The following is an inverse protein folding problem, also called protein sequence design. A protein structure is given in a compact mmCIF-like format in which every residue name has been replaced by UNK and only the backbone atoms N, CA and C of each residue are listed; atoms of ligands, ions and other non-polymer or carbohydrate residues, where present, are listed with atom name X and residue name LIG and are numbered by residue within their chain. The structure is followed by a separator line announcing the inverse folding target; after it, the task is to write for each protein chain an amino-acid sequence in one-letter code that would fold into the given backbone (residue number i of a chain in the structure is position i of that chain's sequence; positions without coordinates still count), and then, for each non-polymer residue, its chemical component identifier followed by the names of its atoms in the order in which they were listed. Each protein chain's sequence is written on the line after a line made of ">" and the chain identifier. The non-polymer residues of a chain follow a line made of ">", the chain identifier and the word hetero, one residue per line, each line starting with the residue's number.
data_IF_648408904107
#
_entry.id   IF_648408904107
#
_cell.length_a   1.000
_cell.length_b   1.000
_cell.length_c   1.000
_cell.angle_alpha   90.00
_cell.angle_beta   90.00
_cell.angle_gamma   90.00
#
_symmetry.space_group_name_H-M   'P 1'
#
loop_
_entity.id
_entity.type
_entity.pdbx_description
1 polymer ?
#
# COMPACT_ATOMS: atom_id res chain seq x y z
N UNK A 1 -17.41 -13.55 23.66
CA UNK A 1 -18.16 -12.56 22.94
C UNK A 1 -19.77 -12.21 23.53
N UNK A 2 -20.13 -13.24 23.66
CA UNK A 2 -22.00 -13.06 24.04
C UNK A 2 -22.05 -12.85 25.73
N UNK A 3 -21.59 -13.49 26.79
CA UNK A 3 -21.23 -13.79 27.64
C UNK A 3 -20.64 -12.06 28.50
N UNK A 4 -19.69 -11.84 27.86
CA UNK A 4 -18.50 -10.40 28.00
C UNK A 4 -20.26 -9.42 27.93
N UNK A 5 -20.73 -9.25 26.64
CA UNK A 5 -21.78 -8.68 26.33
C UNK A 5 -22.73 -8.60 27.54
N UNK A 6 -23.48 -9.85 27.68
CA UNK A 6 -24.67 -9.74 28.68
C UNK A 6 -23.77 -9.48 29.97
N UNK A 7 -22.85 -9.84 30.61
CA UNK A 7 -22.13 -9.61 32.02
C UNK A 7 -21.97 -7.84 31.97
N UNK A 8 -21.85 -6.85 30.85
CA UNK A 8 -21.64 -5.48 31.09
C UNK A 8 -22.17 -4.91 30.29
N UNK A 9 -23.55 -5.11 29.85
CA UNK A 9 -24.52 -4.27 29.40
C UNK A 9 -26.21 -4.16 30.03
N UNK A 10 -26.39 -3.29 30.72
CA UNK A 10 -27.69 -3.39 31.55
C UNK A 10 -28.74 -3.51 30.59
N UNK A 11 -30.11 -3.89 30.63
CA UNK A 11 -31.17 -3.61 29.85
C UNK A 11 -31.50 -2.23 29.44
N UNK A 12 -31.43 -1.26 30.22
CA UNK A 12 -31.30 0.22 29.32
C UNK A 12 -30.10 0.45 28.55
N UNK A 13 -29.23 -0.17 28.88
CA UNK A 13 -28.31 0.05 27.80
C UNK A 13 -28.06 -0.80 26.26
N UNK A 14 -29.02 -1.88 26.25
CA UNK A 14 -29.37 -2.72 25.31
C UNK A 14 -29.33 -1.64 24.30
N UNK A 15 -30.59 -0.69 23.95
CA UNK A 15 -30.71 0.09 22.99
C UNK A 15 -29.16 0.83 22.77
N UNK A 16 -28.85 1.41 23.29
CA UNK A 16 -27.83 2.05 22.82
C UNK A 16 -26.67 1.17 22.16
N UNK A 17 -26.70 0.56 22.85
CA UNK A 17 -25.74 -0.82 22.01
C UNK A 17 -26.00 -1.08 20.61
N UNK A 18 -27.40 -1.53 20.73
CA UNK A 18 -27.73 -1.63 19.63
C UNK A 18 -27.58 -0.50 18.48
N UNK A 19 -27.55 0.62 18.58
CA UNK A 19 -27.79 2.14 17.78
C UNK A 19 -26.08 1.77 17.23
N UNK A 20 -25.12 2.10 18.15
CA UNK A 20 -24.39 2.01 18.36
C UNK A 20 -23.37 0.71 17.48
N UNK A 21 -24.02 -0.77 17.22
CA UNK A 21 -23.98 -1.32 16.29
C UNK A 21 -24.32 -1.43 14.96
N UNK A 22 -25.61 -0.60 14.69
CA UNK A 22 -26.19 -0.59 13.48
C UNK A 22 -25.15 0.94 12.91
N UNK A 23 -25.08 1.99 13.45
CA UNK A 23 -23.66 2.62 13.23
C UNK A 23 -22.21 2.20 12.71
N UNK A 24 -22.05 1.13 13.28
CA UNK A 24 -20.84 0.54 12.92
C UNK A 24 -20.59 -0.70 12.12
N UNK A 25 -22.19 -1.02 11.66
CA UNK A 25 -22.22 -1.87 10.63
C UNK A 25 -22.11 -0.95 9.15
N UNK A 26 -22.97 0.12 9.39
CA UNK A 26 -22.44 1.00 8.25
C UNK A 26 -21.06 1.48 7.73
N UNK A 27 -20.47 1.94 8.92
CA UNK A 27 -18.68 1.96 8.65
C UNK A 27 -18.05 0.61 8.09
N UNK A 28 -17.99 -0.38 8.68
CA UNK A 28 -17.65 -1.67 8.21
C UNK A 28 -17.97 -1.94 7.03
N UNK A 29 -19.44 -1.99 6.41
CA UNK A 29 -19.57 -2.43 4.95
C UNK A 29 -19.04 -1.17 4.20
N UNK A 30 -18.66 -0.16 4.23
CA UNK A 30 -17.28 0.73 3.61
C UNK A 30 -16.13 -0.03 3.94
N UNK A 31 -15.11 -0.42 4.57
CA UNK A 31 -14.35 -0.57 4.66
C UNK A 31 -14.00 -2.01 3.93
N UNK A 32 -15.40 -2.88 4.27
CA UNK A 32 -14.67 -4.53 3.42
C UNK A 32 -15.08 -3.95 2.35
N UNK A 33 -15.20 -2.60 1.28
CA UNK A 33 -15.66 -1.94 0.18
C UNK A 33 -17.08 -3.35 -0.18
N UNK A 34 -17.94 -3.78 0.59
CA UNK A 34 -19.02 -4.85 0.14
C UNK A 34 -20.38 -3.63 -0.40
N UNK A 35 -20.72 -2.86 -0.60
CA UNK A 35 -21.39 -1.67 -1.44
C UNK A 35 -21.34 -2.02 -2.56
N UNK A 36 -22.57 -2.70 -3.50
CA UNK A 36 -23.07 -2.72 -4.68
C UNK A 36 -22.95 -1.11 -5.45
N UNK A 37 -21.99 -0.48 -5.71
CA UNK A 37 -22.11 0.75 -5.84
C UNK A 37 -21.88 0.70 -7.75
N UNK A 38 -23.15 0.60 -8.05
CA UNK A 38 -23.28 1.12 -9.47
C UNK A 38 -23.26 2.28 -9.81
N UNK A 39 -23.92 3.10 -8.84
CA UNK A 39 -23.46 4.78 -9.15
C UNK A 39 -23.08 5.84 -8.17
N UNK A 40 -21.68 5.11 -7.70
CA UNK A 40 -21.27 5.97 -6.89
C UNK A 40 -19.93 6.34 -7.63
N UNK A 41 -19.68 7.80 -7.26
CA UNK A 41 -18.06 8.03 -7.52
C UNK A 41 -16.63 7.83 -6.32
N UNK A 42 -16.41 6.76 -6.88
CA UNK A 42 -15.29 6.28 -5.85
C UNK A 42 -14.82 7.32 -5.18
N UNK A 43 -14.51 6.79 -4.28
CA UNK A 43 -13.67 8.29 -2.86
C UNK A 43 -12.39 8.00 -2.75
N UNK A 44 -11.68 8.88 -2.81
CA UNK A 44 -10.30 8.54 -2.33
C UNK A 44 -9.83 7.73 -0.89
N UNK A 45 -10.75 7.80 -0.09
CA UNK A 45 -11.30 6.73 1.22
C UNK A 45 -11.48 5.31 0.54
N UNK A 46 -12.48 5.59 -0.28
CA UNK A 46 -12.84 3.72 -0.96
C UNK A 46 -11.69 3.41 -1.39
N UNK A 47 -10.72 4.18 -2.45
CA UNK A 47 -9.95 2.89 -2.85
C UNK A 47 -8.56 2.98 -2.01
N UNK A 48 -8.22 3.75 -0.34
CA UNK A 48 -7.56 3.57 0.28
C UNK A 48 -8.04 2.23 1.29
N UNK A 49 -9.34 2.09 1.63
CA UNK A 49 -9.99 0.76 1.83
C UNK A 49 -9.95 -0.17 1.07
N UNK A 50 -10.15 -0.45 -0.47
CA UNK A 50 -9.91 -1.35 -1.69
C UNK A 50 -8.59 -2.04 -1.67
N UNK A 51 -7.61 -1.04 -1.20
CA UNK A 51 -6.37 -0.98 -0.92
C UNK A 51 -5.63 -2.16 0.02
N UNK A 52 -6.01 -1.69 1.35
CA UNK A 52 -6.30 -2.25 2.11
C UNK A 52 -6.75 -3.83 2.43
N UNK A 53 -7.93 -3.73 2.40
CA UNK A 53 -8.76 -5.23 2.34
C UNK A 53 -8.28 -5.81 0.91
N UNK A 54 -7.83 -6.03 -0.44
CA UNK A 54 -7.08 -6.48 -1.38
C UNK A 54 -5.71 -7.13 -0.59
N UNK A 55 -4.92 -6.46 -0.07
CA UNK A 55 -3.91 -7.17 1.10
C UNK A 55 -4.39 -7.50 2.26
N UNK A 56 -5.44 -8.13 2.61
CA UNK A 56 -5.97 -8.62 3.65
C UNK A 56 -5.35 -7.78 4.98
N UNK A 57 -5.25 -6.53 5.24
CA UNK A 57 -4.92 -5.82 5.93
C UNK A 57 -6.15 -5.44 7.36
N UNK A 58 -6.70 -6.55 8.12
CA UNK A 58 -7.21 -6.50 9.04
C UNK A 58 -7.36 -6.12 9.94
N UNK A 59 -6.18 -5.29 10.79
CA UNK A 59 -5.53 -5.27 11.62
C UNK A 59 -6.22 -4.11 12.24
N UNK A 60 -6.05 -2.77 10.97
CA UNK A 60 -5.61 -1.32 11.55
C UNK A 60 -7.79 -1.41 11.27
N UNK A 61 -8.51 -2.43 11.09
CA UNK A 61 -10.57 -2.54 10.94
C UNK A 61 -10.56 -1.34 12.24
N UNK A 62 -10.35 -1.88 13.45
CA UNK A 62 -10.69 -1.08 14.35
C UNK A 62 -10.82 0.18 14.45
N UNK A 63 -9.28 1.07 14.37
CA UNK A 63 -8.86 2.46 14.23
C UNK A 63 -9.84 2.88 12.78
N UNK A 64 -10.43 2.57 11.63
CA UNK A 64 -10.91 3.13 10.85
C UNK A 64 -12.26 3.56 11.40
N UNK A 65 -12.88 2.01 12.13
CA UNK A 65 -14.41 2.63 12.73
C UNK A 65 -14.19 3.36 13.58
N UNK A 66 -13.69 4.14 14.37
CA UNK A 66 -13.46 5.36 15.44
C UNK A 66 -12.76 6.44 14.50
N UNK A 67 -12.23 6.22 13.39
CA UNK A 67 -11.95 7.65 12.52
C UNK A 67 -13.15 7.90 11.85
N UNK A 68 -13.95 7.02 10.88
CA UNK A 68 -15.17 7.16 10.12
C UNK A 68 -16.39 7.97 11.70
N UNK A 69 -16.28 7.75 12.63
CA UNK A 69 -17.13 7.83 13.59
C UNK A 69 -17.02 9.23 13.79
N UNK A 70 -15.48 9.39 14.33
CA UNK A 70 -14.93 10.88 14.57
C UNK A 70 -15.21 11.87 13.64
N UNK A 71 -15.14 11.63 12.33
CA UNK A 71 -15.14 12.24 11.21
C UNK A 71 -17.55 12.82 11.09
N UNK A 72 -17.97 11.16 11.34
CA UNK A 72 -19.33 11.91 11.29
C UNK A 72 -19.88 12.77 12.48
N UNK A 73 -19.16 12.79 13.82
CA UNK A 73 -19.53 13.90 14.70
C UNK A 73 -18.77 15.19 14.61
N UNK A 74 -18.52 15.21 13.54
CA UNK A 74 -17.26 16.27 12.85
C UNK A 74 -16.16 17.05 13.76
N UNK A 75 -15.74 15.87 14.33
CA UNK A 75 -14.00 15.68 15.05
C UNK A 75 -13.28 15.75 14.21
N UNK A 76 -13.32 15.31 13.34
CA UNK A 76 -12.07 15.28 12.04
C UNK A 76 -12.98 15.66 10.90
N UNK A 77 -12.09 16.55 9.66
CA UNK A 77 -12.54 16.76 8.66
C UNK A 77 -12.40 16.11 7.63
N UNK A 78 -13.09 15.62 6.45
CA UNK A 78 -12.64 14.55 5.68
C UNK A 78 -11.23 14.84 4.98
N UNK A 79 -10.60 15.76 4.86
CA UNK A 79 -9.31 16.07 4.11
C UNK A 79 -8.51 15.61 5.60
N UNK A 80 -8.69 15.74 6.37
CA UNK A 80 -7.28 14.72 7.79
C UNK A 80 -7.94 13.94 7.83
N UNK A 81 -9.20 13.14 7.45
CA UNK A 81 -9.11 11.61 7.35
C UNK A 81 -8.13 11.02 6.45
N UNK A 82 -8.31 11.74 5.15
CA UNK A 82 -7.40 11.20 4.21
C UNK A 82 -6.42 11.11 4.37
N UNK A 83 -5.79 12.13 5.21
CA UNK A 83 -4.43 12.43 5.38
C UNK A 83 -4.13 11.23 6.35
N UNK A 84 -4.97 11.02 7.70
CA UNK A 84 -4.62 9.88 8.37
C UNK A 84 -4.79 8.14 7.80
N UNK A 85 -5.81 7.88 6.80
CA UNK A 85 -5.49 6.99 6.64
C UNK A 85 -4.19 6.54 5.42
N UNK A 86 -3.94 7.62 4.97
CA UNK A 86 -2.70 7.16 3.85
C UNK A 86 -1.88 7.26 4.87
N UNK A 87 -1.57 7.68 5.92
CA UNK A 87 -0.39 7.42 6.48
C UNK A 87 -0.52 6.17 7.34
N UNK A 88 -1.74 5.77 7.39
CA UNK A 88 -1.58 4.29 7.88
C UNK A 88 -1.47 3.38 6.56
N UNK A 89 -1.68 3.41 5.37
CA UNK A 89 -1.87 2.76 4.16
C UNK A 89 -0.18 2.53 3.96
N UNK A 90 0.66 3.73 3.90
CA UNK A 90 1.81 4.10 3.72
C UNK A 90 2.66 3.10 4.85
N UNK A 91 2.12 3.12 5.90
CA UNK A 91 2.91 2.34 7.04
C UNK A 91 2.95 0.69 7.11
N UNK A 92 1.34 0.54 6.40
CA UNK A 92 1.65 -0.89 6.08
C UNK A 92 2.34 -0.98 4.74
N UNK A 93 2.61 -0.83 4.19
CA UNK A 93 3.42 -0.77 2.50
C UNK A 93 4.75 -0.63 3.12
N UNK A 94 5.02 0.11 4.02
CA UNK A 94 6.89 -0.16 5.08
C UNK A 94 6.68 -1.16 5.31
N UNK A 95 6.12 -1.39 6.62
CA UNK A 95 5.81 -2.12 7.55
C UNK A 95 5.86 -4.11 7.07
N UNK A 96 4.59 -4.31 6.94
CA UNK A 96 3.86 -5.26 6.66
C UNK A 96 4.38 -6.24 5.01
N UNK A 97 3.99 -5.06 4.05
CA UNK A 97 4.24 -5.86 2.57
C UNK A 97 5.64 -5.65 2.11
N UNK A 98 6.67 -4.82 2.16
CA UNK A 98 7.89 -4.32 1.92
C UNK A 98 8.76 -5.14 2.97
N UNK A 99 9.04 -5.19 4.35
CA UNK A 99 9.38 -5.45 5.53
C UNK A 99 9.39 -6.92 6.23
N UNK A 100 8.58 -7.41 5.66
CA UNK A 100 7.87 -8.47 6.13
C UNK A 100 6.91 -8.49 7.41
N UNK A 101 7.43 -7.21 8.41
CA UNK A 101 6.97 -7.66 9.13
C UNK A 101 5.48 -8.20 10.28
N UNK A 102 5.40 -8.27 11.40
CA UNK A 102 4.34 -9.07 11.49
C UNK A 102 2.86 -8.47 12.15
N UNK A 103 2.06 -8.26 12.16
CA UNK A 103 1.26 -7.36 12.30
C UNK A 103 0.60 -7.85 13.83
N UNK A 104 1.41 -8.92 14.52
CA UNK A 104 1.41 -9.07 15.83
C UNK A 104 1.64 -8.01 16.97
N UNK A 105 3.31 -7.91 16.28
CA UNK A 105 4.08 -7.05 17.26
C UNK A 105 3.50 -5.38 17.20
N UNK A 106 2.52 -5.11 16.09
CA UNK A 106 1.93 -3.50 16.93
C UNK A 106 0.66 -3.92 17.27
N UNK A 107 -0.55 -4.99 17.01
CA UNK A 107 -2.08 -5.19 17.58
C UNK A 107 -2.67 -4.48 18.76
N UNK A 108 -1.31 -4.49 20.07
CA UNK A 108 -1.95 -3.88 21.32
C UNK A 108 -1.90 -2.76 20.98
N UNK A 109 -0.99 -1.53 20.31
CA UNK A 109 -0.72 -0.71 20.03
C UNK A 109 -2.02 0.10 19.24
N UNK A 110 -2.55 -0.71 18.18
CA UNK A 110 -3.68 -0.70 17.59
C UNK A 110 -4.66 -0.44 18.22
N UNK A 111 -5.25 -1.41 18.99
CA UNK A 111 -6.47 -1.82 19.75
C UNK A 111 -6.63 -0.28 20.89
N UNK A 112 -5.55 -0.57 21.53
CA UNK A 112 -5.50 0.57 22.47
C UNK A 112 -5.54 2.37 21.83
N UNK A 113 -4.91 2.37 20.50
CA UNK A 113 -5.40 3.62 19.88
C UNK A 113 -6.82 3.90 19.24
N UNK A 114 -7.21 2.56 19.02
CA UNK A 114 -8.57 2.22 18.17
C UNK A 114 -9.75 3.18 19.12
N UNK A 115 -9.12 2.60 20.77
CA UNK A 115 -10.09 2.74 22.15
C UNK A 115 -10.22 4.14 22.23
N UNK A 116 -8.55 4.63 22.35
CA UNK A 116 -8.75 6.26 22.41
C UNK A 116 -8.92 7.06 21.53
N UNK A 117 -9.15 6.77 20.59
CA UNK A 117 -9.70 7.74 19.40
C UNK A 117 -11.30 7.60 19.22
N UNK A 118 -11.62 6.53 19.98
CA UNK A 118 -13.00 6.15 20.02
C UNK A 118 -13.81 7.22 20.80
N UNK A 119 -13.81 6.69 22.02
CA UNK A 119 -13.71 7.69 23.77
C UNK A 119 -13.07 8.51 23.99
N UNK A 120 -11.94 9.11 23.47
CA UNK A 120 -10.99 10.32 24.37
C UNK A 120 -10.36 11.14 23.07
N UNK A 121 -11.26 11.45 21.95
CA UNK A 121 -10.61 11.64 20.90
C UNK A 121 -10.18 13.30 21.03
N UNK A 122 -8.90 13.30 20.54
CA UNK A 122 -7.63 14.45 20.68
C UNK A 122 -7.37 14.84 19.08
N UNK A 123 -6.30 16.00 19.38
CA UNK A 123 -5.39 15.99 18.69
C UNK A 123 -4.19 15.19 18.38
N UNK A 124 -3.87 15.59 19.89
CA UNK A 124 -3.16 14.80 20.50
C UNK A 124 -3.13 13.55 21.02
N UNK A 125 -4.20 12.72 20.66
CA UNK A 125 -4.32 10.98 20.81
C UNK A 125 -3.98 10.89 19.28
N UNK A 126 -4.35 11.48 18.25
CA UNK A 126 -4.39 11.43 17.05
C UNK A 126 -2.60 11.35 16.65
N UNK A 127 -1.93 12.48 17.18
CA UNK A 127 -0.33 12.75 16.85
C UNK A 127 -0.09 11.58 17.45
N UNK A 128 -0.40 11.05 18.74
CA UNK A 128 0.48 9.85 19.24
C UNK A 128 -0.01 8.87 18.73
N UNK A 129 -1.02 8.40 18.09
CA UNK A 129 -1.07 7.40 16.97
C UNK A 129 -0.29 7.18 16.15
N UNK A 130 -0.02 8.23 15.78
CA UNK A 130 1.31 8.45 14.16
C UNK A 130 2.46 8.15 14.70
N UNK A 131 2.69 9.15 15.51
CA UNK A 131 3.99 8.45 15.93
C UNK A 131 4.08 7.40 16.34
N UNK A 132 3.18 6.17 17.29
CA UNK A 132 3.17 4.89 17.52
C UNK A 132 3.78 4.58 15.92
N UNK A 133 3.17 4.47 15.42
CA UNK A 133 3.52 4.11 14.02
C UNK A 133 4.52 4.19 13.35
N UNK A 134 4.91 5.23 13.52
CA UNK A 134 6.29 5.98 13.18
C UNK A 134 7.43 5.11 13.74
N UNK A 135 7.31 5.23 15.47
CA UNK A 135 8.46 4.27 15.86
C UNK A 135 8.62 3.05 15.92
N UNK A 136 7.57 2.54 15.34
CA UNK A 136 7.43 1.01 14.43
C UNK A 136 8.15 0.97 13.11
N UNK A 137 8.51 1.78 12.55
CA UNK A 137 9.16 1.94 10.89
C UNK A 137 10.08 0.97 11.34
N UNK A 138 10.83 0.05 9.97
CA UNK A 138 12.05 -0.26 10.01
C UNK A 138 13.45 1.23 9.98
N UNK A 139 14.20 0.55 10.26
CA UNK A 139 15.47 1.70 9.91
C UNK A 139 15.59 1.74 8.16
N UNK A 140 15.85 2.87 7.57
CA UNK A 140 16.29 2.57 6.01
C UNK A 140 17.03 1.58 5.48
N UNK A 141 18.10 1.17 6.25
CA UNK A 141 19.23 0.23 5.96
C UNK A 141 18.03 -1.08 5.90
N UNK A 142 17.71 -1.45 6.88
CA UNK A 142 16.53 -2.60 7.24
C UNK A 142 15.55 -2.78 5.64
N UNK A 143 14.90 -1.77 5.81
CA UNK A 143 13.82 -1.43 4.46
C UNK A 143 14.37 -1.95 2.68
N UNK A 144 15.59 -1.25 2.72
CA UNK A 144 16.47 -1.25 1.56
C UNK A 144 17.38 -3.08 1.65
N UNK A 145 17.47 -3.38 2.11
CA UNK A 145 17.92 -4.93 2.37
C UNK A 145 16.67 -6.12 2.06
N UNK A 146 15.33 -5.20 2.59
CA UNK A 146 14.34 -6.29 2.61
C UNK A 146 13.44 -6.27 0.98
N UNK A 147 13.75 -4.94 0.60
CA UNK A 147 13.27 -4.50 -0.87
C UNK A 147 14.21 -4.81 -1.59
N UNK A 148 15.34 -4.81 -1.57
CA UNK A 148 16.11 -5.84 -2.39
C UNK A 148 15.20 -7.42 -3.19
N UNK A 149 14.88 -7.88 -1.89
CA UNK A 149 14.69 -9.22 -2.00
C UNK A 149 12.66 -9.43 -2.76
N UNK A 150 12.39 -8.28 -3.37
CA UNK A 150 11.26 -8.13 -3.87
C UNK A 150 11.31 -8.76 -5.38
N UNK A 151 11.02 -9.79 -6.11
CA UNK A 151 10.71 -10.11 -7.12
C UNK A 151 9.55 -10.74 -7.95
N UNK A 152 9.78 -11.15 -8.82
CA UNK A 152 8.55 -12.19 -9.62
C UNK A 152 9.68 -12.64 -10.73
N UNK A 153 9.18 -14.16 -11.26
CA UNK A 153 9.76 -14.78 -12.48
C UNK A 153 8.62 -15.61 -12.43
N UNK A 154 8.67 -16.24 -14.09
CA UNK A 154 8.14 -17.22 -14.60
C UNK A 154 9.05 -18.35 -14.82
N UNK A 155 10.56 -17.64 -14.60
CA UNK A 155 11.40 -19.11 -14.88
C UNK A 155 12.41 -19.32 -13.54
N UNK A 156 12.09 -18.51 -12.62
CA UNK A 156 12.55 -18.54 -11.73
C UNK A 156 12.11 -19.40 -10.18
N UNK A 157 12.26 -20.54 -10.04
CA UNK A 157 11.53 -21.14 -9.07
C UNK A 157 11.10 -20.02 -7.40
N UNK A 158 12.34 -19.60 -7.47
CA UNK A 158 12.10 -18.97 -5.46
C UNK A 158 11.34 -17.75 -6.25
N UNK A 159 10.28 -17.65 -6.83
CA UNK A 159 10.10 -16.22 -7.32
C UNK A 159 8.88 -16.27 -8.16
N UNK A 160 8.58 -17.60 -8.45
CA UNK A 160 7.43 -18.08 -9.44
C UNK A 160 6.39 -18.12 -8.58
N UNK A 161 6.22 -17.79 -7.49
CA UNK A 161 4.33 -18.17 -6.35
C UNK A 161 4.14 -16.69 -7.10
N UNK A 162 2.42 -16.97 -6.50
CA UNK A 162 1.78 -15.94 -6.66
C UNK A 162 1.58 -14.85 -5.76
N UNK A 163 2.21 -15.30 -4.01
CA UNK A 163 2.82 -14.06 -3.25
C UNK A 163 4.00 -13.36 -3.75
N UNK A 164 4.65 -13.68 -4.57
CA UNK A 164 5.69 -12.46 -4.93
C UNK A 164 5.24 -12.10 -5.79
N UNK A 165 4.25 -12.52 -6.95
CA UNK A 165 3.65 -11.90 -7.97
C UNK A 165 3.14 -10.61 -7.91
N UNK A 166 1.95 -11.03 -6.74
CA UNK A 166 1.17 -9.84 -5.80
C UNK A 166 1.82 -8.85 -5.30
N UNK A 167 3.24 -9.11 -4.23
CA UNK A 167 4.04 -8.69 -3.74
C UNK A 167 4.83 -7.62 -4.83
N UNK A 168 5.44 -8.21 -5.95
CA UNK A 168 6.25 -7.23 -7.22
C UNK A 168 5.28 -6.05 -7.58
N UNK A 169 3.75 -6.52 -8.34
CA UNK A 169 2.84 -6.15 -8.75
C UNK A 169 2.65 -4.86 -7.55
N UNK A 170 1.75 -5.12 -6.63
CA UNK A 170 1.81 -3.89 -5.49
C UNK A 170 3.16 -2.47 -5.41
N UNK A 171 3.97 -3.61 -5.03
CA UNK A 171 5.39 -2.46 -5.34
C UNK A 171 5.28 -1.45 -6.64
N UNK A 172 5.22 -2.38 -7.72
CA UNK A 172 5.13 -1.16 -8.97
C UNK A 172 3.82 -0.69 -8.94
N UNK A 173 2.64 -0.55 -8.30
CA UNK A 173 1.51 0.40 -8.35
C UNK A 173 1.75 1.47 -7.64
N UNK A 174 2.72 1.08 -6.45
CA UNK A 174 2.71 2.08 -5.62
C UNK A 174 3.70 3.33 -6.20
N UNK A 175 4.99 2.53 -6.67
CA UNK A 175 6.14 3.31 -7.32
C UNK A 175 5.83 4.29 -8.64
N UNK A 176 4.35 3.46 -8.87
CA UNK A 176 3.93 4.50 -9.94
C UNK A 176 3.09 5.72 -9.59
N UNK A 177 2.07 5.33 -8.76
CA UNK A 177 1.35 6.64 -8.21
C UNK A 177 2.21 7.49 -7.47
N UNK A 178 3.51 7.38 -6.85
CA UNK A 178 4.75 8.06 -6.81
C UNK A 178 5.19 9.02 -7.69
N UNK A 179 5.54 8.47 -8.96
CA UNK A 179 5.95 8.93 -9.90
C UNK A 179 5.04 9.48 -10.92
N UNK A 180 4.12 9.12 -11.27
CA UNK A 180 3.14 9.77 -11.90
C UNK A 180 1.70 10.44 -11.15
N UNK A 181 1.98 10.95 -9.72
CA UNK A 181 1.58 11.35 -8.79
C UNK A 181 -0.06 11.46 -8.81
N UNK A 182 -0.40 10.63 -9.64
CA UNK A 182 -1.67 9.82 -9.79
C UNK A 182 -2.45 8.93 -8.95
N UNK A 183 -3.86 8.96 -8.05
CA UNK A 183 -4.43 7.80 -7.69
C UNK A 183 -4.39 6.80 -7.51
N UNK A 184 -4.85 6.82 -8.88
CA UNK A 184 -5.40 5.63 -9.95
C UNK A 184 -4.22 4.95 -10.45
N UNK A 185 -3.52 4.00 -10.50
CA UNK A 185 -3.02 3.12 -11.68
C UNK A 185 -3.73 1.95 -12.41
N UNK A 186 -3.39 2.17 -13.44
CA UNK A 186 -4.13 1.19 -14.64
C UNK A 186 -3.56 -0.16 -14.81
N UNK A 187 -4.71 -0.95 -14.67
CA UNK A 187 -4.12 -2.67 -15.16
C UNK A 187 -3.02 -2.50 -15.78
N UNK A 188 -1.88 -3.33 -15.56
CA UNK A 188 -1.00 -3.45 -16.57
C UNK A 188 -0.47 -4.75 -16.15
N UNK A 189 0.76 -5.08 -17.17
CA UNK A 189 1.76 -6.58 -16.73
C UNK A 189 3.38 -6.24 -16.51
N UNK A 190 3.56 -6.75 -15.34
CA UNK A 190 4.66 -6.76 -15.56
C UNK A 190 5.67 -6.93 -16.62
N UNK A 191 6.74 -6.41 -17.26
CA UNK A 191 7.99 -6.21 -17.69
C UNK A 191 9.27 -6.36 -17.23
N UNK A 192 9.96 -7.41 -17.86
CA UNK A 192 11.19 -7.44 -17.61
C UNK A 192 12.22 -6.10 -18.39
N UNK A 193 13.39 -5.74 -17.53
CA UNK A 193 14.23 -4.58 -18.75
C UNK A 193 15.08 -5.70 -19.04
N UNK A 194 15.78 -6.35 -18.51
CA UNK A 194 16.19 -7.30 -19.33
C UNK A 194 15.62 -8.75 -19.28
N UNK A 195 15.87 -9.27 -20.28
CA UNK A 195 15.16 -10.49 -20.36
C UNK A 195 14.58 -11.84 -19.13
N UNK A 196 13.65 -12.21 -18.75
CA UNK A 196 13.50 -12.86 -18.11
C UNK A 196 13.88 -14.26 -18.41
N UNK A 197 15.70 -14.85 -18.16
CA UNK A 197 16.22 -15.87 -18.40
C UNK A 197 16.23 -16.34 -16.96
N UNK A 198 16.69 -17.44 -16.94
CA UNK A 198 16.76 -18.48 -15.64
C UNK A 198 17.75 -17.52 -14.54
N UNK A 199 18.20 -16.47 -14.84
CA UNK A 199 19.28 -15.90 -13.92
C UNK A 199 18.16 -15.36 -12.79
N UNK A 200 18.34 -15.50 -11.28
CA UNK A 200 17.97 -15.13 -10.33
C UNK A 200 17.68 -13.57 -10.24
N UNK A 201 18.59 -12.71 -10.90
CA UNK A 201 18.73 -11.72 -10.76
C UNK A 201 17.92 -10.53 -11.60
N UNK A 202 17.71 -11.25 -12.56
CA UNK A 202 16.90 -10.67 -13.52
C UNK A 202 15.56 -10.65 -12.95
N UNK A 203 14.91 -11.60 -12.06
CA UNK A 203 13.71 -11.28 -10.99
C UNK A 203 14.00 -10.59 -10.41
N UNK A 204 14.45 -9.81 -9.86
CA UNK A 204 14.56 -8.91 -8.83
C UNK A 204 13.59 -7.55 -9.26
N UNK A 205 12.64 -6.67 -8.22
CA UNK A 205 12.18 -5.57 -8.54
C UNK A 205 12.94 -4.41 -9.71
N UNK A 206 14.32 -4.37 -9.24
CA UNK A 206 15.35 -3.52 -10.07
C UNK A 206 15.10 -3.63 -11.51
N UNK A 207 14.25 -5.16 -11.68
CA UNK A 207 14.89 -5.45 -13.42
C UNK A 207 13.14 -5.07 -13.84
N UNK A 208 12.01 -4.96 -13.28
CA UNK A 208 10.77 -5.22 -13.18
C UNK A 208 10.17 -3.14 -13.30
N UNK A 209 9.24 -3.27 -14.43
CA UNK A 209 8.30 -2.63 -14.88
C UNK A 209 6.90 -2.46 -14.87
N UNK A 210 5.97 -1.58 -14.74
CA UNK A 210 4.88 -1.61 -15.05
C UNK A 210 4.49 -1.25 -16.29
N UNK A 211 3.61 -2.43 -17.64
CA UNK A 211 3.63 -1.78 -18.83
C UNK A 211 2.22 -1.93 -19.31
N UNK A 212 1.49 -1.42 -20.48
CA UNK A 212 0.48 -2.25 -20.83
C UNK A 212 1.17 -3.28 -22.03
N UNK A 213 -0.16 -3.90 -21.95
CA UNK A 213 0.04 -5.42 -22.51
C UNK A 213 0.65 -5.86 -23.76
N UNK A 214 0.03 -4.72 -24.89
CA UNK A 214 0.55 -4.99 -26.16
C UNK A 214 1.78 -4.18 -26.23
N UNK A 215 2.46 -3.34 -25.25
CA UNK A 215 3.59 -2.92 -25.55
C UNK A 215 4.50 -4.07 -25.02
N UNK A 216 4.23 -4.76 -23.90
CA UNK A 216 4.73 -5.73 -23.21
C UNK A 216 5.24 -6.80 -24.45
N UNK A 217 3.77 -7.08 -25.22
CA UNK A 217 4.10 -8.18 -25.77
C UNK A 217 4.94 -7.54 -27.13
N UNK A 218 5.11 -6.59 -27.33
CA UNK A 218 6.16 -6.12 -28.30
C UNK A 218 7.58 -5.99 -28.03
N UNK A 219 7.74 -6.25 -26.15
CA UNK A 219 9.30 -6.23 -25.70
C UNK A 219 9.93 -7.50 -25.96
N UNK A 220 9.01 -8.71 -25.61
CA UNK A 220 9.49 -10.13 -25.50
C UNK A 220 10.53 -10.09 -24.84
N UNK A 221 11.96 -10.78 -25.98
CA UNK A 221 13.20 -11.01 -25.33
C UNK A 221 13.80 -9.99 -25.65
N UNK A 222 13.91 -9.16 -26.27
CA UNK A 222 14.79 -7.90 -26.79
C UNK A 222 15.63 -7.46 -25.89
N UNK A 223 16.77 -7.12 -26.49
CA UNK A 223 17.74 -6.49 -25.57
C UNK A 223 17.26 -4.66 -24.99
N UNK A 224 17.84 -4.27 -24.08
CA UNK A 224 17.82 -3.27 -23.38
C UNK A 224 17.42 -1.95 -24.61
N UNK A 225 18.00 -1.83 -25.71
CA UNK A 225 18.39 -1.08 -26.48
C UNK A 225 17.30 -0.42 -27.80
N UNK A 226 16.44 -1.76 -27.63
CA UNK A 226 15.58 -1.70 -28.70
C UNK A 226 14.40 -1.83 -28.03
N UNK A 227 13.98 -2.08 -26.75
CA UNK A 227 12.99 -1.64 -25.77
C UNK A 227 12.86 -0.37 -25.37
N UNK A 228 13.76 0.73 -25.58
CA UNK A 228 13.87 2.42 -24.87
C UNK A 228 12.58 2.39 -25.83
N UNK A 229 12.61 2.71 -27.34
CA UNK A 229 11.60 3.53 -28.14
C UNK A 229 10.04 3.03 -28.19
N UNK A 230 9.82 1.60 -26.98
CA UNK A 230 8.32 1.28 -27.10
C UNK A 230 8.55 2.01 -25.23
N UNK A 231 9.43 1.87 -24.55
CA UNK A 231 9.12 2.68 -23.09
C UNK A 231 8.74 3.80 -23.62
N UNK A 232 8.87 4.52 -24.01
CA UNK A 232 8.89 5.97 -24.36
C UNK A 232 7.64 6.10 -25.07
N UNK A 233 6.85 5.49 -25.53
CA UNK A 233 5.68 5.82 -25.53
C UNK A 233 4.64 5.06 -24.57
N UNK A 234 4.87 4.18 -23.29
CA UNK A 234 4.00 3.92 -22.42
C UNK A 234 3.30 4.97 -21.53
N UNK A 235 2.15 4.30 -21.18
CA UNK A 235 1.29 5.72 -20.21
C UNK A 235 2.29 5.66 -18.79
N UNK A 236 3.04 4.85 -18.50
CA UNK A 236 3.46 4.59 -16.91
C UNK A 236 4.82 5.40 -16.99
N UNK A 237 4.87 5.99 -16.00
CA UNK A 237 5.69 7.04 -15.57
C UNK A 237 6.89 6.70 -15.37
N UNK A 238 7.39 5.00 -14.55
CA UNK A 238 8.29 4.36 -14.52
C UNK A 238 8.62 3.90 -15.67
N UNK A 239 7.97 3.47 -16.53
CA UNK A 239 8.60 2.88 -17.87
C UNK A 239 9.26 4.07 -18.53
N UNK A 240 8.71 5.10 -18.80
CA UNK A 240 8.98 6.13 -19.59
C UNK A 240 10.82 6.74 -18.89
N UNK A 241 10.63 6.49 -17.34
CA UNK A 241 11.54 6.72 -16.71
C UNK A 241 13.21 6.24 -17.21
N UNK A 242 13.01 5.03 -17.40
CA UNK A 242 14.02 4.14 -17.80
C UNK A 242 13.84 4.22 -19.07
N UNK A 243 13.38 4.25 -19.73
CA UNK A 243 13.44 5.37 -20.93
C UNK A 243 14.93 6.28 -21.12
N UNK A 244 14.25 7.30 -20.59
CA UNK A 244 14.99 8.65 -20.19
C UNK A 244 16.49 8.25 -20.05
N UNK A 245 16.23 7.62 -18.71
CA UNK A 245 17.73 7.43 -17.76
C UNK A 245 18.88 6.63 -19.02
N UNK A 246 18.47 5.75 -19.71
CA UNK A 246 19.46 4.93 -20.32
C UNK A 246 19.25 5.04 -21.96
N UNK A 247 18.45 6.04 -22.36
CA UNK A 247 18.60 5.90 -23.65
C UNK A 247 19.89 6.23 -24.20
N UNK A 248 20.69 5.42 -25.20
CA UNK A 248 22.13 5.67 -25.62
C UNK A 248 23.33 5.58 -24.56
N UNK A 249 22.98 4.99 -23.66
CA UNK A 249 23.59 4.49 -22.21
C UNK A 249 22.95 3.09 -21.28
N UNK A 250 22.61 2.10 -22.45
CA UNK A 250 22.37 0.84 -21.88
C UNK A 250 23.15 0.19 -21.16
N UNK A 251 24.10 -0.10 -21.70
CA UNK A 251 25.48 -0.61 -21.20
C UNK A 251 25.25 -0.41 -19.14
N UNK A 252 24.90 0.72 -18.76
CA UNK A 252 24.82 1.37 -17.58
C UNK A 252 23.71 0.98 -16.61
N UNK A 253 23.04 0.30 -17.33
CA UNK A 253 21.58 -0.17 -16.50
C UNK A 253 21.85 -1.57 -15.53
N UNK A 254 22.05 -1.27 -14.55
CA UNK A 254 22.11 -2.28 -13.38
C UNK A 254 21.02 -2.28 -12.19
N UNK A 255 20.29 -3.54 -12.30
CA UNK A 255 19.45 -4.34 -11.62
C UNK A 255 19.66 -3.55 -9.85
N UNK A 256 20.52 -3.94 -9.30
CA UNK A 256 20.58 -3.59 -8.02
C UNK A 256 20.97 -1.78 -7.83
N UNK A 257 21.47 -1.68 -8.50
CA UNK A 257 21.70 -0.08 -8.54
C UNK A 257 20.21 0.91 -8.54
N UNK A 258 19.64 0.07 -9.54
CA UNK A 258 17.93 0.90 -9.77
C UNK A 258 17.32 0.21 -8.62
N UNK A 259 17.23 -1.31 -8.34
CA UNK A 259 16.72 -1.06 -7.13
C UNK A 259 16.96 -0.46 -5.27
N UNK A 260 18.40 0.00 -5.20
CA UNK A 260 18.34 0.85 -4.20
C UNK A 260 17.92 2.10 -4.76
N UNK A 261 17.70 2.59 -5.81
CA UNK A 261 17.05 4.03 -6.24
C UNK A 261 15.66 3.69 -6.03
N UNK A 262 15.10 2.47 -6.36
CA UNK A 262 13.53 2.29 -6.30
C UNK A 262 13.39 2.47 -4.13
N UNK A 263 14.10 1.84 -3.58
CA UNK A 263 13.61 1.70 -2.72
C UNK A 263 14.13 3.15 -1.66
N UNK A 264 14.86 3.74 -2.24
CA UNK A 264 15.12 5.26 -1.58
C UNK A 264 14.22 6.53 -1.82
N UNK A 265 13.84 6.15 -2.89
CA UNK A 265 12.51 6.93 -3.25
C UNK A 265 11.16 6.47 -2.74
N UNK A 266 11.03 5.30 -2.44
CA UNK A 266 9.73 4.86 -1.81
C UNK A 266 9.86 4.84 -0.46
N UNK A 267 11.10 4.84 0.44
CA UNK A 267 11.20 5.00 1.73
C UNK A 267 11.27 6.49 2.23
N UNK A 268 11.65 7.86 1.45
CA UNK A 268 12.06 9.14 1.90
C UNK A 268 10.36 9.24 1.51
N UNK A 269 9.11 9.28 0.47
CA UNK A 269 8.13 9.17 0.17
C UNK A 269 6.83 8.89 1.28
N UNK A 270 7.40 7.72 1.75
CA UNK A 270 6.83 6.87 2.93
C UNK A 270 6.87 7.88 4.09
N UNK A 271 8.35 8.19 4.78
CA UNK A 271 8.89 9.36 5.60
C UNK A 271 7.82 10.47 5.83
N UNK A 272 7.92 11.08 4.25
CA UNK A 272 7.26 12.39 4.34
C UNK A 272 5.71 12.21 4.58
N UNK A 273 5.31 11.12 4.23
CA UNK A 273 3.82 11.32 4.00
C UNK A 273 3.53 10.89 5.60
N UNK A 274 4.21 10.12 6.61
CA UNK A 274 4.26 10.21 8.03
C UNK A 274 4.84 11.69 9.17
N UNK A 275 4.99 12.59 7.97
CA UNK A 275 5.37 13.95 8.86
C UNK A 275 4.12 14.54 8.53
N UNK A 276 3.53 14.40 7.29
CA UNK A 276 2.78 15.42 7.02
C UNK A 276 1.58 16.29 7.73
N UNK A 277 1.34 15.62 9.06
CA UNK A 277 0.00 15.67 10.37
C UNK A 277 1.03 15.74 11.55
#
# INVERSE_FOLDING_TARGET
>A
VYDTIKKNTSVKEVNLLFCDLKLKAKYYQQIVCESNIHDYQITEIDRIFKFMQSNRSLLFRPVYLSLLHQTEMGNISEEKLIKVLKCIQYFFVCYNLISKETSNKISEGIQKYAFLIENKYSNDVLKQFLQHLKGRMPTKEEFQNTFKLIGYSNHCEYYHDSKNKQRAEMTLNILEQIKSRRVEVPSFTIEYILPDSQNREHAMIGNLIPLEENLNSSCKDKPLYEKISIYERSYFSTARNVSNRYKGNEANFKINSRSNVMADELYDEINRILNAL
#
